data_IF_113771319190
#
_entry.id   IF_113771319190
#
_cell.length_a   1.000
_cell.length_b   1.000
_cell.length_c   1.000
_cell.angle_alpha   90.00
_cell.angle_beta   90.00
_cell.angle_gamma   90.00
#
_symmetry.space_group_name_H-M   'P 1'
#
loop_
_entity.id
_entity.type
_entity.pdbx_description
1 polymer ?
#
# COMPACT_ATOMS: atom_id res chain seq x y z
N UNK A 1 -3.39 -14.84 -14.13
CA UNK A 1 -2.28 -14.01 -13.28
C UNK A 1 -2.99 -13.72 -12.11
N UNK A 2 -2.72 -14.18 -10.71
CA UNK A 2 -3.42 -13.97 -9.51
C UNK A 2 -3.46 -12.53 -9.51
N UNK A 3 -4.27 -12.34 -9.01
CA UNK A 3 -3.86 -10.67 -8.36
C UNK A 3 -5.30 -10.88 -6.83
N UNK A 4 -4.55 -9.75 -6.08
CA UNK A 4 -5.25 -9.86 -4.66
C UNK A 4 -7.18 -9.59 -5.07
N UNK A 5 -7.49 -9.77 -3.76
CA UNK A 5 -9.27 -9.58 -4.40
C UNK A 5 -9.48 -8.42 -3.44
N UNK A 6 -10.61 -7.82 -3.49
CA UNK A 6 -11.35 -6.55 -2.73
C UNK A 6 -11.72 -6.95 -1.48
N UNK A 7 -11.48 -8.46 -1.03
CA UNK A 7 -11.82 -8.47 0.77
C UNK A 7 -9.89 -8.62 0.76
N UNK A 8 -9.16 -8.87 0.42
CA UNK A 8 -7.90 -8.92 0.86
C UNK A 8 -7.12 -7.06 1.06
N UNK A 9 -8.19 -6.47 0.34
CA UNK A 9 -7.08 -4.86 0.17
C UNK A 9 -7.96 -4.21 1.57
N UNK A 10 -9.39 -4.85 1.20
CA UNK A 10 -10.11 -4.18 2.37
C UNK A 10 -9.57 -4.56 4.09
N UNK A 11 -9.04 -5.53 3.90
CA UNK A 11 -8.28 -5.79 5.23
C UNK A 11 -6.81 -5.24 5.40
N UNK A 12 -6.22 -5.42 4.36
CA UNK A 12 -5.23 -4.32 4.24
C UNK A 12 -5.57 -2.99 5.16
N UNK A 13 -6.43 -2.48 4.24
CA UNK A 13 -6.45 -1.29 4.92
C UNK A 13 -7.35 -0.99 6.08
N UNK A 14 -8.18 -1.94 6.69
CA UNK A 14 -8.40 -2.19 7.93
C UNK A 14 -7.27 -2.03 8.87
N UNK A 15 -6.04 -3.10 8.85
CA UNK A 15 -4.89 -3.18 9.40
C UNK A 15 -3.68 -1.46 9.32
N UNK A 16 -3.93 -1.17 8.00
CA UNK A 16 -2.79 -0.25 8.11
C UNK A 16 -3.52 1.24 8.52
N UNK A 17 -5.05 1.50 8.13
CA UNK A 17 -5.26 2.70 8.31
C UNK A 17 -4.90 3.54 6.99
N UNK A 18 -5.78 4.74 6.78
CA UNK A 18 -5.47 5.72 6.29
C UNK A 18 -4.79 6.95 7.08
N UNK A 19 -3.84 7.56 6.48
CA UNK A 19 -3.48 9.02 6.58
C UNK A 19 -3.26 9.72 5.96
N UNK A 20 -4.36 10.66 4.96
CA UNK A 20 -3.64 11.68 4.13
C UNK A 20 -3.07 12.98 4.45
N UNK A 21 -2.49 13.09 5.46
CA UNK A 21 -1.39 13.92 5.47
C UNK A 21 0.22 13.00 5.99
N UNK A 22 1.45 13.40 5.39
CA UNK A 22 2.55 12.64 5.69
C UNK A 22 3.17 12.78 7.21
N UNK A 23 3.40 11.92 7.31
CA UNK A 23 3.90 11.71 8.78
C UNK A 23 4.88 11.30 8.66
N UNK A 24 5.93 10.70 10.10
CA UNK A 24 6.85 10.10 10.01
C UNK A 24 6.19 8.86 11.20
N UNK A 25 6.60 6.98 10.68
CA UNK A 25 5.74 6.15 11.10
C UNK A 25 6.77 6.11 12.46
N UNK A 26 6.86 4.88 12.94
CA UNK A 26 7.83 4.21 14.19
C UNK A 26 8.85 4.21 13.77
N UNK A 27 9.16 4.09 13.41
CA UNK A 27 10.46 3.23 11.90
C UNK A 27 11.82 4.76 11.54
N UNK A 28 10.81 5.51 11.77
CA UNK A 28 11.85 6.92 11.40
C UNK A 28 11.48 7.24 9.68
N UNK A 29 10.61 6.65 9.13
CA UNK A 29 10.50 7.00 7.69
C UNK A 29 9.08 7.81 7.16
N UNK A 30 9.18 8.95 6.23
CA UNK A 30 8.15 9.31 5.92
C UNK A 30 7.03 8.50 5.35
N UNK A 31 5.83 8.17 5.24
CA UNK A 31 4.61 7.56 5.22
C UNK A 31 3.50 8.46 5.07
N UNK A 32 2.72 8.04 3.92
CA UNK A 32 1.58 8.32 3.34
C UNK A 32 0.23 7.54 3.33
N UNK A 33 -1.02 7.44 2.93
CA UNK A 33 -1.92 6.99 2.27
C UNK A 33 -1.85 5.54 3.78
N UNK A 34 -1.96 4.84 2.82
CA UNK A 34 -2.10 3.03 3.10
C UNK A 34 -0.59 2.61 3.24
N UNK A 35 0.72 3.30 3.87
CA UNK A 35 1.58 2.53 4.60
C UNK A 35 2.69 2.86 3.22
N UNK A 36 2.17 3.95 2.26
CA UNK A 36 3.07 4.41 1.29
C UNK A 36 4.42 5.33 1.53
N UNK A 37 5.78 4.67 1.50
CA UNK A 37 6.53 5.24 1.57
C UNK A 37 7.91 5.71 0.75
N UNK A 38 7.24 5.21 -0.90
CA UNK A 38 8.33 6.27 -1.97
C UNK A 38 9.00 6.92 -1.97
N UNK A 39 9.91 7.80 -2.83
CA UNK A 39 10.68 8.84 -2.75
C UNK A 39 9.57 10.36 -3.26
N UNK A 40 8.59 10.07 -3.54
CA UNK A 40 7.57 11.14 -3.75
C UNK A 40 7.36 11.39 -2.51
N UNK A 41 7.07 10.79 -1.26
CA UNK A 41 6.71 11.07 0.07
C UNK A 41 7.45 12.17 0.46
N UNK A 42 6.89 13.42 0.82
CA UNK A 42 7.83 14.62 1.43
C UNK A 42 6.98 15.05 2.56
N UNK A 43 7.65 15.93 3.41
CA UNK A 43 7.31 17.15 4.77
C UNK A 43 5.99 17.50 4.09
N UNK A 44 4.91 17.79 4.74
CA UNK A 44 3.87 18.12 4.47
C UNK A 44 3.22 18.04 3.40
N UNK A 45 3.38 16.83 2.39
CA UNK A 45 2.73 16.26 1.55
C UNK A 45 1.08 15.76 1.81
N UNK A 46 -0.06 16.05 0.89
CA UNK A 46 -1.49 15.93 2.08
C UNK A 46 -1.90 15.57 0.31
N UNK A 47 -2.82 14.15 0.53
CA UNK A 47 -3.45 13.79 -0.41
C UNK A 47 -5.08 14.30 -0.35
N UNK A 48 -5.48 14.44 -1.45
CA UNK A 48 -6.73 14.94 -1.84
C UNK A 48 -7.84 14.35 -0.76
N UNK A 49 -7.91 12.74 -1.37
CA UNK A 49 -8.86 12.17 -1.07
C UNK A 49 -8.46 10.06 -0.22
N UNK A 50 -9.24 9.81 -0.03
CA UNK A 50 -9.04 8.39 0.29
C UNK A 50 -8.73 7.48 -0.91
N UNK A 51 -9.61 7.55 -1.92
CA UNK A 51 -9.15 7.10 -3.44
C UNK A 51 -7.81 7.76 -4.05
N UNK A 52 -7.18 8.94 -3.98
CA UNK A 52 -6.11 8.39 -4.13
C UNK A 52 -4.92 7.52 -3.18
N UNK A 53 -5.25 7.37 -1.58
CA UNK A 53 -4.60 6.60 -1.36
C UNK A 53 -4.47 5.07 -1.03
N UNK A 54 -5.94 4.79 -2.46
CA UNK A 54 -6.46 3.47 -2.73
C UNK A 54 -5.55 3.08 -3.69
N UNK A 55 -5.59 4.24 -4.81
CA UNK A 55 -4.47 4.05 -5.99
C UNK A 55 -3.51 4.24 -5.68
N UNK A 56 -2.61 4.50 -4.65
CA UNK A 56 -1.32 4.41 -4.66
C UNK A 56 -0.92 2.68 -3.77
N UNK A 57 -1.93 2.79 -3.42
CA UNK A 57 -1.81 0.86 -2.33
C UNK A 57 -1.86 0.24 -3.31
N UNK A 58 -3.37 -0.26 -4.74
CA UNK A 58 -3.27 -0.67 -5.74
C UNK A 58 -1.95 -0.92 -6.60
N UNK A 59 -1.67 0.54 -6.44
CA UNK A 59 0.11 0.51 -7.62
C UNK A 59 0.83 0.01 -7.03
N UNK A 60 1.05 -0.10 -6.14
CA UNK A 60 2.44 -0.86 -4.84
C UNK A 60 2.15 -2.67 -5.14
N UNK A 61 0.72 -2.64 -4.64
CA UNK A 61 0.46 -4.49 -4.96
C UNK A 61 0.46 -4.52 -6.25
N UNK A 62 0.59 -4.50 -7.60
CA UNK A 62 0.50 -4.62 -8.48
C UNK A 62 1.87 -4.40 -9.05
N UNK A 63 2.64 -3.41 -8.39
CA UNK A 63 4.10 -3.10 -9.06
C UNK A 63 5.12 -3.98 -8.17
N UNK A 64 4.84 -4.76 -7.54
CA UNK A 64 5.82 -4.82 -6.50
C UNK A 64 5.45 -6.44 -5.62
N UNK A 65 4.59 -6.43 -4.77
CA UNK A 65 3.39 -7.48 -3.70
C UNK A 65 3.39 -8.75 -4.81
N UNK A 66 2.35 -8.20 -5.25
CA UNK A 66 2.01 -9.16 -5.91
C UNK A 66 2.90 -9.97 -7.05
N UNK A 67 3.71 -9.43 -7.54
CA UNK A 67 4.77 -10.01 -8.47
C UNK A 67 6.10 -11.22 -7.58
N UNK A 68 5.98 -10.24 -6.51
CA UNK A 68 7.22 -10.88 -5.39
C UNK A 68 6.36 -12.15 -4.60
N UNK A 69 5.20 -12.23 -4.41
CA UNK A 69 3.85 -13.42 -3.84
C UNK A 69 4.23 -14.60 -5.13
N UNK A 70 4.08 -14.16 -6.39
CA UNK A 70 3.69 -14.55 -7.56
C UNK A 70 5.80 -15.86 -7.82
N UNK A 71 6.52 -14.50 -7.45
CA UNK A 71 7.68 -15.22 -7.86
C UNK A 71 8.40 -16.33 -6.54
N UNK A 72 7.92 -16.13 -5.46
CA UNK A 72 8.27 -16.72 -4.13
C UNK A 72 7.63 -17.81 -3.91
N UNK A 73 6.18 -17.82 -3.95
CA UNK A 73 5.61 -18.94 -3.74
C UNK A 73 5.25 -20.09 -4.66
N UNK A 74 6.06 -21.25 -4.52
CA UNK A 74 6.09 -22.38 -5.44
C UNK A 74 4.96 -23.79 -5.56
N UNK A 75 4.15 -23.30 -4.34
CA UNK A 75 3.10 -24.12 -4.22
C UNK A 75 1.75 -23.66 -4.77
N UNK A 76 0.55 -24.58 -4.91
CA UNK A 76 -0.82 -23.68 -5.29
C UNK A 76 -1.37 -23.09 -3.62
N UNK A 77 -1.86 -22.02 -4.44
CA UNK A 77 -2.20 -20.66 -3.28
C UNK A 77 -4.07 -21.10 -4.03
N UNK A 78 -4.69 -21.06 -2.79
CA UNK A 78 -5.75 -21.49 -3.00
C UNK A 78 -7.08 -20.48 -2.85
#
# INVERSE_FOLDING_TARGET
MQTIGEEGIALIKFFEGCKLSSYTCPGGVLTIGYGETGNHVVPGLRLTNEQEADAMLRARLAKEFEPAVRRYVRVPLK
#
